data_IF_242752799589
#
_entry.id   IF_242752799589
#
_cell.length_a   1.000
_cell.length_b   1.000
_cell.length_c   1.000
_cell.angle_alpha   90.00
_cell.angle_beta   90.00
_cell.angle_gamma   90.00
#
_symmetry.space_group_name_H-M   'P 1'
#
loop_
_entity.id
_entity.type
_entity.pdbx_description
1 polymer ?
#
# COMPACT_ATOMS: atom_id res chain seq x y z
N UNK A 1 1.53 6.78 19.30
CA UNK A 1 2.52 6.73 17.95
C UNK A 1 1.70 7.20 16.55
N UNK A 2 2.96 8.38 16.15
CA UNK A 2 2.14 8.77 14.64
C UNK A 2 2.08 7.96 13.53
N UNK A 3 1.53 7.33 12.72
CA UNK A 3 1.34 6.13 12.42
C UNK A 3 0.90 6.86 10.65
N UNK A 4 1.69 6.15 9.69
CA UNK A 4 1.20 6.97 7.95
C UNK A 4 0.54 5.70 7.77
N UNK A 5 -0.64 5.23 7.07
CA UNK A 5 -1.66 4.86 6.23
C UNK A 5 -1.27 4.94 4.96
N UNK A 6 -0.33 4.51 3.83
CA UNK A 6 0.04 5.18 2.56
C UNK A 6 -0.58 4.06 1.48
N UNK A 7 -1.75 4.82 1.14
CA UNK A 7 -2.56 3.82 -0.24
C UNK A 7 -2.45 4.87 -1.21
N UNK A 8 -3.49 4.46 -2.60
CA UNK A 8 -3.52 4.85 -3.29
C UNK A 8 -4.94 5.68 -3.22
N UNK A 9 -5.93 5.02 -3.24
CA UNK A 9 -7.43 5.56 -3.26
C UNK A 9 -7.76 6.24 -2.32
N UNK A 10 -8.73 7.16 -1.46
CA UNK A 10 -9.42 7.14 -0.55
C UNK A 10 -10.51 6.64 -0.21
N UNK A 11 -11.10 5.61 -1.32
CA UNK A 11 -12.16 4.70 -1.24
C UNK A 11 -11.41 3.11 -0.68
N UNK A 12 -10.11 2.91 -1.22
CA UNK A 12 -9.65 1.73 -0.41
C UNK A 12 -9.63 1.93 0.86
N UNK A 13 -9.15 3.05 1.53
CA UNK A 13 -9.03 3.67 3.01
C UNK A 13 -10.70 3.38 3.66
N UNK A 14 -11.77 3.78 3.02
CA UNK A 14 -13.09 3.80 3.44
C UNK A 14 -13.75 2.13 3.57
N UNK A 15 -13.27 1.15 2.54
CA UNK A 15 -13.54 0.09 2.25
C UNK A 15 -12.69 -0.61 3.52
N UNK A 16 -11.38 -0.74 3.19
CA UNK A 16 -10.78 -1.97 3.89
C UNK A 16 -10.02 -1.55 4.75
N UNK A 17 -10.02 0.07 5.86
CA UNK A 17 -9.00 0.61 6.41
C UNK A 17 -9.63 0.73 7.56
N UNK A 18 -11.10 0.88 7.34
CA UNK A 18 -11.90 1.62 8.47
C UNK A 18 -12.02 0.62 9.79
N UNK A 19 -11.39 -0.55 9.84
CA UNK A 19 -11.84 -1.04 10.79
C UNK A 19 -9.90 -1.43 11.53
N UNK A 20 -9.07 -1.23 10.84
CA UNK A 20 -7.53 -0.55 11.29
C UNK A 20 -7.49 0.55 11.62
N UNK A 21 -8.18 1.60 11.34
CA UNK A 21 -8.30 3.26 11.52
C UNK A 21 -8.96 3.15 13.12
N UNK A 22 -9.95 2.86 13.48
CA UNK A 22 -10.40 2.76 14.32
C UNK A 22 -9.54 1.85 15.51
N UNK A 23 -9.61 1.19 15.29
CA UNK A 23 -8.72 0.08 16.28
C UNK A 23 -7.11 1.00 16.80
N UNK A 24 -6.88 1.84 16.07
CA UNK A 24 -5.23 2.42 15.84
C UNK A 24 -5.86 3.57 17.04
N UNK A 25 -6.83 4.16 16.63
CA UNK A 25 -7.43 5.90 17.08
C UNK A 25 -7.71 5.01 18.55
N UNK A 26 -8.45 3.94 18.80
CA UNK A 26 -9.11 3.94 20.19
C UNK A 26 -7.63 3.47 21.00
N UNK A 27 -6.55 2.75 20.45
CA UNK A 27 -5.64 2.64 20.91
C UNK A 27 -4.65 3.99 21.47
N UNK A 28 -5.14 4.96 21.30
CA UNK A 28 -4.28 6.30 21.18
C UNK A 28 -3.32 6.64 20.49
N UNK A 29 -3.68 6.09 19.14
CA UNK A 29 -2.55 6.07 17.64
C UNK A 29 -3.00 7.49 17.34
N UNK A 30 -2.14 8.62 16.60
CA UNK A 30 -2.32 9.29 15.55
C UNK A 30 -2.00 9.05 14.19
N UNK A 31 -3.15 8.80 13.75
CA UNK A 31 -3.61 8.30 12.23
C UNK A 31 -3.07 9.34 11.27
N UNK A 32 -2.49 9.36 10.28
CA UNK A 32 -2.35 9.87 8.97
C UNK A 32 -2.84 9.19 8.03
N UNK A 33 -3.59 9.32 7.23
CA UNK A 33 -4.46 8.08 5.95
C UNK A 33 -3.84 8.96 4.87
N UNK A 34 -3.30 8.31 3.84
CA UNK A 34 -2.92 8.70 2.64
C UNK A 34 -3.37 8.35 1.37
N UNK A 35 -3.87 9.61 0.48
CA UNK A 35 -4.54 8.99 -0.57
C UNK A 35 -4.38 10.19 -1.71
N UNK A 36 -4.49 9.86 -3.30
CA UNK A 36 -4.30 10.32 -4.02
C UNK A 36 -5.44 11.28 -5.18
N UNK A 37 -6.62 10.91 -4.34
CA UNK A 37 -7.80 11.09 -4.69
C UNK A 37 -9.10 11.82 -3.76
N UNK A 38 -8.61 12.64 -2.82
CA UNK A 38 -9.26 12.55 -1.64
C UNK A 38 -10.34 14.03 -2.76
N UNK A 39 -11.79 14.07 -2.34
CA UNK A 39 -12.85 14.78 -2.02
C UNK A 39 -12.89 15.32 -0.60
N UNK A 40 -14.08 16.61 -0.66
CA UNK A 40 -14.54 16.55 0.75
C UNK A 40 -15.54 15.65 1.64
N UNK A 41 -16.39 14.32 0.22
CA UNK A 41 -16.75 13.20 0.95
C UNK A 41 -15.75 12.43 1.90
N UNK A 42 -14.95 11.75 0.80
CA UNK A 42 -14.04 11.32 1.50
C UNK A 42 -13.23 11.45 2.39
N UNK A 43 -12.89 12.95 2.62
CA UNK A 43 -11.98 13.16 3.62
C UNK A 43 -12.92 13.21 4.86
N UNK A 44 -13.96 13.68 5.21
CA UNK A 44 -14.94 13.67 6.09
C UNK A 44 -15.39 12.36 6.78
N UNK A 45 -15.41 11.46 5.59
CA UNK A 45 -15.41 10.01 5.71
C UNK A 45 -14.73 9.45 6.87
N UNK A 46 -13.32 9.47 6.02
CA UNK A 46 -11.85 9.18 6.90
C UNK A 46 -11.57 9.83 8.20
N UNK A 47 -11.85 10.66 8.13
CA UNK A 47 -12.12 11.74 9.78
C UNK A 47 -12.92 11.11 10.82
N UNK A 48 -14.35 10.66 10.37
CA UNK A 48 -14.74 10.15 11.20
C UNK A 48 -14.67 8.68 11.62
N UNK A 49 -13.63 7.97 11.13
CA UNK A 49 -12.91 6.86 11.52
C UNK A 49 -11.49 7.08 12.66
N UNK A 50 -11.31 8.36 12.69
CA UNK A 50 -10.31 9.14 13.86
C UNK A 50 -9.08 8.80 12.77
N UNK A 51 -9.09 9.31 11.86
CA UNK A 51 -7.71 9.69 11.13
C UNK A 51 -7.82 10.81 10.17
N UNK A 52 -5.92 11.24 10.16
CA UNK A 52 -6.32 12.95 9.80
C UNK A 52 -5.90 12.37 7.96
N UNK A 53 -6.53 12.91 7.13
CA UNK A 53 -6.62 12.52 5.47
C UNK A 53 -5.67 13.64 5.33
N UNK A 54 -4.81 12.65 4.25
CA UNK A 54 -3.46 13.65 3.89
C UNK A 54 -3.84 13.51 2.12
N UNK A 55 -3.44 14.58 1.32
CA UNK A 55 -3.63 14.39 -0.29
C UNK A 55 -1.98 14.22 -0.61
N UNK A 56 -1.59 13.37 -1.60
CA UNK A 56 -0.20 13.10 -1.93
C UNK A 56 -0.84 13.21 -3.66
N UNK A 57 0.83 13.20 -4.22
CA UNK A 57 0.43 13.32 -5.53
C UNK A 57 1.71 11.95 -6.01
N UNK A 58 0.51 11.01 -6.94
CA UNK A 58 0.90 9.74 -7.57
C UNK A 58 -0.10 9.52 -8.20
N UNK A 59 0.79 8.77 -9.92
CA UNK A 59 0.01 8.32 -10.73
C UNK A 59 -0.83 6.66 -10.15
N UNK A 60 -1.89 6.51 -10.23
CA UNK A 60 -2.51 5.14 -9.70
C UNK A 60 -2.11 4.12 -10.95
N UNK A 61 -1.73 3.96 -11.79
CA UNK A 61 -1.25 2.88 -12.89
C UNK A 61 -0.21 3.86 -13.62
N UNK A 62 0.55 2.59 -14.14
CA UNK A 62 1.91 2.74 -15.07
C UNK A 62 3.20 3.38 -14.11
N UNK A 63 4.36 2.74 -14.88
CA UNK A 63 5.47 3.72 -14.68
C UNK A 63 6.02 4.28 -14.97
N UNK A 64 5.95 5.50 -14.72
CA UNK A 64 6.72 6.91 -15.21
C UNK A 64 7.91 7.15 -14.43
N UNK A 65 9.19 6.68 -14.91
CA UNK A 65 10.13 7.13 -13.64
C UNK A 65 10.77 8.83 -13.16
N UNK A 66 10.51 9.13 -14.51
CA UNK A 66 10.87 10.84 -13.93
C UNK A 66 9.43 11.34 -13.18
N UNK A 67 8.53 11.22 -12.89
CA UNK A 67 7.46 11.41 -12.48
C UNK A 67 6.91 10.71 -10.88
N UNK A 68 7.49 9.08 -11.05
CA UNK A 68 7.60 8.46 -9.89
C UNK A 68 8.73 9.18 -8.95
N UNK A 69 10.23 9.35 -8.99
CA UNK A 69 11.12 10.07 -8.60
C UNK A 69 10.52 11.26 -8.09
N UNK A 70 10.05 12.51 -8.78
CA UNK A 70 9.69 13.53 -8.15
C UNK A 70 8.50 13.71 -6.91
N UNK A 71 7.17 12.55 -7.46
CA UNK A 71 6.21 12.51 -6.29
C UNK A 71 6.71 11.59 -4.93
N UNK A 72 7.84 11.08 -5.18
CA UNK A 72 8.09 9.82 -4.05
C UNK A 72 9.23 11.18 -3.22
N UNK A 73 9.90 12.47 -3.74
CA UNK A 73 10.72 13.50 -3.33
C UNK A 73 9.76 14.64 -2.47
N UNK A 74 8.30 14.66 -3.17
CA UNK A 74 7.22 15.60 -2.57
C UNK A 74 6.34 14.77 -1.12
N UNK A 75 6.38 13.25 -1.76
CA UNK A 75 5.98 12.27 -0.17
C UNK A 75 7.57 12.53 1.25
N UNK A 76 8.51 12.21 0.39
CA UNK A 76 9.32 12.33 1.93
C UNK A 76 9.67 13.86 2.27
N UNK A 77 8.72 14.70 1.94
CA UNK A 77 8.63 15.79 2.45
C UNK A 77 7.62 16.25 3.56
N UNK A 78 6.56 15.66 2.91
CA UNK A 78 5.49 15.38 3.65
C UNK A 78 5.61 14.17 4.76
N UNK A 79 5.66 13.08 4.60
CA UNK A 79 6.58 12.52 5.99
C UNK A 79 7.22 13.21 6.87
N UNK A 80 8.42 13.83 6.19
CA UNK A 80 9.14 14.03 7.10
C UNK A 80 8.54 15.29 8.00
N UNK A 81 7.98 15.97 7.55
CA UNK A 81 7.47 17.48 8.05
C UNK A 81 6.56 16.59 9.62
N UNK A 82 5.54 15.59 9.37
CA UNK A 82 5.06 15.09 10.41
C UNK A 82 5.38 14.56 11.30
N UNK A 83 6.68 14.09 11.27
CA UNK A 83 7.74 13.07 12.43
C UNK A 83 7.25 12.35 12.17
N UNK A 84 6.88 11.20 11.98
CA UNK A 84 6.09 10.05 12.18
C UNK A 84 6.45 8.83 12.57
N UNK A 85 6.44 7.88 13.43
CA UNK A 85 6.77 6.82 14.37
C UNK A 85 6.84 5.52 13.27
N UNK A 86 5.70 5.40 12.83
CA UNK A 86 5.64 3.98 11.63
C UNK A 86 5.01 4.58 10.20
N UNK A 87 5.40 4.00 8.97
CA UNK A 87 4.24 4.14 8.18
C UNK A 87 4.17 2.52 7.38
N UNK A 88 2.98 2.37 7.18
CA UNK A 88 2.38 1.35 6.43
C UNK A 88 2.17 1.68 5.56
N UNK A 89 2.72 1.35 4.19
CA UNK A 89 2.78 1.48 2.06
C UNK A 89 1.59 0.09 1.82
N UNK A 90 0.59 0.40 1.49
CA UNK A 90 -0.32 -0.89 0.55
C UNK A 90 -0.57 -0.46 -0.88
N UNK A 91 -0.94 -1.76 -1.68
CA UNK A 91 -0.57 -1.41 -2.59
C UNK A 91 0.94 -1.31 -3.24
N UNK A 92 0.79 -1.79 -4.92
CA UNK A 92 2.16 -2.32 -5.63
C UNK A 92 3.44 -0.80 -5.55
N UNK A 93 2.24 0.59 -5.83
CA UNK A 93 3.54 1.69 -5.74
C UNK A 93 3.47 2.61 -4.57
N UNK A 94 2.79 2.52 -3.68
CA UNK A 94 2.58 2.90 -2.27
C UNK A 94 4.14 2.00 -1.67
N UNK A 95 3.68 0.84 -1.80
CA UNK A 95 4.84 -0.18 -1.15
C UNK A 95 6.02 -0.61 -1.53
N UNK A 96 6.48 0.41 -2.86
CA UNK A 96 7.55 1.01 -3.46
C UNK A 96 8.03 2.34 -3.03
N UNK A 97 7.30 3.05 -3.42
CA UNK A 97 7.29 4.58 -3.73
C UNK A 97 7.04 5.02 -2.09
N UNK A 98 6.57 4.49 -1.44
CA UNK A 98 6.17 5.08 -0.05
C UNK A 98 6.93 4.31 1.04
N UNK A 99 7.80 3.40 0.69
CA UNK A 99 8.83 2.69 2.03
C UNK A 99 9.85 3.87 1.36
N UNK A 100 10.40 3.85 -0.17
CA UNK A 100 11.35 4.61 -0.13
C UNK A 100 11.25 5.97 0.55
N UNK A 101 10.29 6.85 0.42
CA UNK A 101 10.29 8.09 1.13
C UNK A 101 9.78 7.92 2.54
N UNK A 102 9.65 7.25 2.89
CA UNK A 102 9.73 6.82 4.69
C UNK A 102 11.57 6.45 4.57
N UNK A 103 11.49 5.78 4.03
CA UNK A 103 13.14 5.01 4.88
C UNK A 103 13.90 6.93 4.95
N UNK A 104 13.51 7.68 3.52
CA UNK A 104 14.55 8.92 3.54
C UNK A 104 13.94 9.80 4.82
N UNK A 105 12.73 9.82 5.32
CA UNK A 105 12.53 10.44 6.00
C UNK A 105 12.56 9.80 7.73
N UNK A 106 13.42 9.12 7.47
CA UNK A 106 13.92 8.65 8.41
C UNK A 106 13.35 7.52 9.44
N UNK A 107 11.56 7.57 8.89
CA UNK A 107 10.77 6.44 9.99
C UNK A 107 11.40 4.95 10.06
N UNK A 108 11.67 4.58 11.55
CA UNK A 108 12.31 3.44 12.03
C UNK A 108 11.31 2.24 11.41
N UNK A 109 10.19 2.46 11.80
CA UNK A 109 9.31 0.91 11.55
C UNK A 109 8.57 1.75 10.42
N UNK A 110 8.23 0.37 9.16
CA UNK A 110 8.49 0.75 7.92
C UNK A 110 7.68 -0.91 7.79
N UNK A 111 6.37 -0.83 6.71
CA UNK A 111 5.79 -1.90 6.79
C UNK A 111 4.98 -2.19 5.15
N UNK A 112 5.31 -3.09 4.83
CA UNK A 112 4.37 -3.08 2.94
C UNK A 112 3.59 -4.08 3.47
N UNK A 113 2.71 -4.02 2.48
CA UNK A 113 1.41 -4.87 2.21
C UNK A 113 1.20 -4.99 0.90
N UNK A 114 0.56 -6.32 0.11
CA UNK A 114 0.79 -6.47 -0.98
C UNK A 114 -0.49 -7.27 -1.31
N UNK A 115 -2.07 -6.21 -1.65
CA UNK A 115 -3.04 -7.43 -1.75
C UNK A 115 -3.20 -7.85 -3.48
N UNK A 116 -2.04 -8.38 -3.73
CA UNK A 116 -1.62 -9.26 -4.75
C UNK A 116 -0.91 -8.43 -5.81
N UNK A 117 -0.59 -9.57 -6.17
CA UNK A 117 0.81 -8.97 -7.36
C UNK A 117 0.53 -8.23 -8.83
N UNK A 118 -0.67 -7.84 -9.08
CA UNK A 118 -1.43 -7.63 -10.43
C UNK A 118 -1.02 -8.58 -11.46
N UNK A 119 -1.03 -7.71 -13.02
CA UNK A 119 -1.37 -8.01 -14.25
C UNK A 119 0.15 -8.90 -14.60
N UNK A 120 0.85 -8.38 -14.11
CA UNK A 120 2.39 -8.81 -14.13
C UNK A 120 3.08 -10.30 -13.73
N UNK A 121 2.42 -11.14 -13.01
CA UNK A 121 2.57 -11.44 -12.24
C UNK A 121 1.59 -12.64 -12.62
N UNK A 122 0.31 -12.70 -13.20
CA UNK A 122 -0.81 -13.63 -13.87
C UNK A 122 -0.51 -13.91 -15.15
N UNK A 123 -0.30 -15.70 -15.12
CA UNK A 123 -0.22 -16.14 -16.09
C UNK A 123 -1.44 -16.67 -16.95
N UNK A 124 -1.61 -15.11 -17.98
CA UNK A 124 -2.85 -15.74 -18.72
C UNK A 124 -2.79 -16.50 -20.07
N UNK A 125 -1.62 -17.37 -19.85
CA UNK A 125 -1.86 -18.72 -20.65
C UNK A 125 -1.06 -18.61 -22.47
N UNK A 126 -1.31 -16.69 -22.48
CA UNK A 126 -1.24 -16.51 -23.88
C UNK A 126 0.67 -16.24 -23.73
N UNK A 127 1.49 -16.17 -24.97
CA UNK A 127 2.44 -15.24 -25.30
C UNK A 127 2.69 -13.80 -24.81
N UNK A 128 3.76 -13.89 -23.89
CA UNK A 128 3.65 -12.49 -23.23
C UNK A 128 4.99 -11.90 -23.97
N UNK A 129 4.78 -10.35 -23.89
CA UNK A 129 5.02 -9.23 -24.99
C UNK A 129 6.49 -9.11 -24.37
N UNK A 130 7.47 -8.88 -25.10
CA UNK A 130 8.72 -8.30 -24.79
C UNK A 130 8.53 -7.14 -23.75
N UNK A 131 7.52 -6.18 -24.06
CA UNK A 131 7.30 -5.02 -23.20
C UNK A 131 6.89 -5.52 -22.36
N UNK A 132 5.50 -6.47 -21.63
CA UNK A 132 5.14 -6.37 -20.14
C UNK A 132 6.70 -7.19 -19.51
N UNK A 133 7.59 -8.47 -19.89
CA UNK A 133 8.00 -8.70 -19.31
C UNK A 133 9.34 -8.12 -18.48
N UNK A 134 9.75 -6.78 -19.64
CA UNK A 134 10.75 -5.81 -19.49
C UNK A 134 10.47 -4.35 -18.39
N UNK A 135 9.26 -4.74 -18.39
CA UNK A 135 8.36 -3.63 -17.09
C UNK A 135 8.10 -4.61 -15.82
N UNK A 136 7.87 -5.93 -16.01
CA UNK A 136 7.59 -6.88 -14.61
C UNK A 136 8.96 -7.15 -14.33
N UNK A 137 10.20 -7.13 -15.23
CA UNK A 137 11.72 -6.78 -14.48
C UNK A 137 12.04 -5.60 -13.90
N UNK A 138 11.44 -4.68 -14.25
CA UNK A 138 11.78 -3.12 -13.63
C UNK A 138 10.84 -2.85 -12.22
N UNK A 139 9.64 -3.70 -12.53
CA UNK A 139 9.39 -3.82 -11.04
C UNK A 139 9.42 -4.42 -10.07
N UNK A 140 9.79 -5.67 -10.20
CA UNK A 140 10.64 -6.78 -9.45
C UNK A 140 11.98 -6.13 -8.86
N UNK A 141 12.67 -5.48 -9.82
CA UNK A 141 13.74 -4.30 -9.50
C UNK A 141 13.74 -3.39 -8.25
N UNK A 142 12.54 -2.59 -8.68
CA UNK A 142 11.92 -1.80 -7.18
C UNK A 142 11.98 -2.55 -6.24
N UNK A 143 10.96 -3.55 -6.20
CA UNK A 143 10.73 -4.61 -5.15
C UNK A 143 11.62 -4.88 -4.15
N UNK A 144 12.77 -4.81 -5.26
CA UNK A 144 13.99 -5.63 -4.26
C UNK A 144 15.14 -4.14 -3.17
N UNK A 145 14.98 -3.59 -4.20
CA UNK A 145 15.08 -2.27 -3.80
C UNK A 145 14.68 -1.84 -2.35
N UNK A 146 13.78 -1.50 -2.42
CA UNK A 146 12.43 -1.01 -1.37
C UNK A 146 12.16 -1.97 -0.16
N UNK A 147 12.07 -3.16 -0.58
CA UNK A 147 11.47 -4.03 0.50
C UNK A 147 12.87 -4.71 1.63
N UNK A 148 14.62 -4.59 0.80
CA UNK A 148 15.11 -4.42 1.48
C UNK A 148 15.13 -3.19 3.67
N UNK A 149 14.55 -2.46 2.89
CA UNK A 149 14.00 -0.91 4.12
C UNK A 149 12.94 -1.50 5.02
N UNK A 150 12.09 -2.86 5.06
CA UNK A 150 11.08 -2.90 5.81
C UNK A 150 11.20 -3.85 6.52
N UNK A 151 10.37 -3.76 7.37
CA UNK A 151 10.35 -4.30 8.82
C UNK A 151 9.69 -6.10 8.34
N UNK A 152 8.33 -5.77 8.24
CA UNK A 152 7.94 -6.95 7.54
C UNK A 152 7.04 -6.65 6.11
N UNK A 153 6.90 -7.38 5.21
CA UNK A 153 5.94 -7.85 4.06
C UNK A 153 4.91 -8.44 4.66
N UNK A 154 3.69 -7.75 4.39
CA UNK A 154 2.49 -8.59 4.35
C UNK A 154 1.61 -8.96 3.25
N UNK A 155 1.34 -10.27 2.71
CA UNK A 155 0.72 -10.95 1.72
C UNK A 155 -0.78 -11.46 2.06
N UNK A 156 -1.47 -11.52 1.07
CA UNK A 156 -2.78 -12.05 1.58
C UNK A 156 -2.98 -13.89 0.90
N UNK A 157 -1.93 -14.41 0.42
CA UNK A 157 -1.92 -15.79 -0.34
C UNK A 157 -0.67 -16.40 -0.36
N UNK A 158 -0.52 -17.56 -0.22
CA UNK A 158 0.98 -17.77 -0.33
C UNK A 158 1.15 -18.34 -1.79
N UNK A 159 0.62 -18.21 -2.52
CA UNK A 159 0.96 -18.39 -4.18
C UNK A 159 1.50 -16.64 -4.31
N UNK A 160 1.02 -15.72 -4.34
CA UNK A 160 1.97 -14.41 -3.92
C UNK A 160 3.40 -14.12 -3.34
N UNK A 161 3.44 -15.41 -1.56
CA UNK A 161 4.63 -15.24 -1.51
C UNK A 161 5.67 -16.25 -2.23
N UNK A 162 5.16 -17.36 -3.33
CA UNK A 162 5.68 -18.27 -3.63
C UNK A 162 6.90 -17.21 -5.19
N UNK A 163 5.51 -16.36 -5.39
CA UNK A 163 6.23 -15.62 -6.95
C UNK A 163 7.12 -14.61 -6.63
N UNK A 164 6.80 -14.18 -5.39
CA UNK A 164 7.86 -12.61 -5.18
C UNK A 164 9.21 -13.39 -4.39
N UNK A 165 8.70 -14.30 -3.84
CA UNK A 165 9.95 -14.38 -2.61
C UNK A 165 10.70 -15.73 -3.29
N UNK A 166 10.33 -16.64 -3.78
CA UNK A 166 11.02 -18.08 -4.43
C UNK A 166 11.09 -17.44 -5.93
N UNK A 167 10.33 -17.51 -7.03
CA UNK A 167 10.59 -17.12 -7.60
C UNK A 167 11.53 -15.77 -8.62
N UNK A 168 10.88 -14.36 -7.81
CA UNK A 168 11.81 -13.66 -8.20
C UNK A 168 13.04 -13.08 -7.37
N UNK A 169 13.19 -14.01 -6.30
CA UNK A 169 14.51 -14.08 -5.11
C UNK A 169 14.49 -12.62 -4.27
N UNK A 170 13.08 -12.21 -4.11
CA UNK A 170 12.90 -10.60 -3.36
C UNK A 170 13.29 -11.20 -1.51
N UNK A 171 13.98 -10.26 -0.92
CA UNK A 171 14.57 -10.74 0.42
C UNK A 171 13.83 -9.73 1.26
N UNK A 172 13.59 -10.19 2.31
CA UNK A 172 12.68 -9.49 3.14
C UNK A 172 12.68 -10.24 4.77
N UNK A 173 12.77 -9.42 5.65
CA UNK A 173 13.24 -9.64 6.55
C UNK A 173 12.26 -10.39 7.22
N UNK A 174 10.90 -10.13 7.39
CA UNK A 174 9.80 -11.07 7.47
C UNK A 174 9.14 -11.19 6.61
N UNK A 175 8.18 -12.22 6.59
CA UNK A 175 7.05 -12.10 5.56
C UNK A 175 5.70 -12.52 6.67
N UNK A 176 4.34 -11.87 6.57
CA UNK A 176 3.06 -12.50 6.46
C UNK A 176 1.80 -12.95 5.87
N UNK A 177 1.28 -13.64 6.17
CA UNK A 177 0.24 -14.46 4.98
C UNK A 177 -0.95 -14.51 5.64
N UNK A 178 -1.80 -13.89 5.36
CA UNK A 178 -3.08 -12.91 6.42
C UNK A 178 -4.27 -13.89 5.89
N UNK A 179 -4.38 -14.61 4.81
CA UNK A 179 -5.48 -15.33 4.18
C UNK A 179 -6.65 -14.57 3.29
N UNK A 180 -6.71 -13.00 3.57
CA UNK A 180 -7.50 -12.05 3.09
C UNK A 180 -7.23 -11.15 3.78
N UNK A 181 -7.89 -9.80 3.32
CA UNK A 181 -7.93 -8.05 3.69
C UNK A 181 -9.16 -8.09 5.04
N UNK A 182 -9.72 -9.03 4.96
CA UNK A 182 -10.93 -8.91 6.16
C UNK A 182 -11.91 -8.47 6.17
N UNK A 183 -13.13 -8.32 5.89
CA UNK A 183 -14.51 -7.34 6.09
C UNK A 183 -15.20 -7.07 7.35
N UNK A 184 -15.88 -6.13 7.59
CA UNK A 184 -17.45 -6.42 8.34
C UNK A 184 -18.29 -6.92 7.93
N UNK A 185 -18.86 -8.18 8.02
CA UNK A 185 -19.75 -8.48 7.37
C UNK A 185 -21.07 -7.64 7.74
N UNK A 186 -21.28 -6.68 8.64
CA UNK A 186 -21.64 -6.07 9.47
C UNK A 186 -22.03 -4.68 8.31
N UNK A 187 -21.42 -3.99 7.71
CA UNK A 187 -21.15 -3.57 6.54
C UNK A 187 -22.04 -3.80 5.30
N UNK A 188 -22.02 -4.78 5.06
CA UNK A 188 -22.34 -5.56 3.66
C UNK A 188 -23.86 -6.28 3.92
N UNK A 189 -25.18 -5.88 3.58
CA UNK A 189 -26.22 -6.26 3.97
C UNK A 189 -26.78 -7.69 2.72
N UNK A 190 -26.97 -8.50 3.53
CA UNK A 190 -27.48 -10.17 2.30
C UNK A 190 -28.63 -9.31 1.69
N UNK A 191 -28.36 -9.26 0.46
CA UNK A 191 -29.18 -8.82 -0.62
C UNK A 191 -29.69 -10.17 -0.70
N UNK A 192 -31.45 -10.38 -0.65
CA UNK A 192 -32.22 -11.73 -0.81
C UNK A 192 -32.32 -11.43 -2.44
N UNK A 193 -32.42 -12.27 -3.51
CA UNK A 193 -32.38 -12.12 -4.89
C UNK A 193 -34.32 -11.86 -5.09
N UNK A 194 -34.04 -11.20 -5.68
CA UNK A 194 -35.52 -10.51 -6.10
C UNK A 194 -35.63 -11.48 -7.73
N UNK A 195 -36.33 -12.77 -7.41
CA UNK A 195 -37.17 -13.54 -8.96
C UNK A 195 -37.81 -12.95 -9.03
#
# INVERSE_FOLDING_TARGET
MKIALIGTTAESLIQFRKELINLLHKNGHVVYAFAIDYDDVTKEKVKSFGAIPVHYCFSRTGLNPFSDVINTYKLYKILKSLQLDLAFSYFSKPAIFGTLAAKFARIQKRYAMLEGLGFFFTNSGGQVSLRTKLLKKILVSLYKVSFRHIESLILLNADDKRDLLVNEKIQVKKVHILGGIGLNMSDYPVMTPTY
#
